data_IF_616892493035
#
_entry.id   IF_616892493035
#
_cell.length_a   1.000
_cell.length_b   1.000
_cell.length_c   1.000
_cell.angle_alpha   90.00
_cell.angle_beta   90.00
_cell.angle_gamma   90.00
#
_symmetry.space_group_name_H-M   'P 1'
#
loop_
_entity.id
_entity.type
_entity.pdbx_description
1 polymer ?
#
# COMPACT_ATOMS: atom_id res chain seq x y z
N UNK A 1 -2.79 -0.47 5.70
CA UNK A 1 -3.31 0.39 4.12
C UNK A 1 -3.46 2.11 4.45
N UNK A 2 -4.24 2.15 5.81
CA UNK A 2 -5.06 3.32 5.95
C UNK A 2 -3.46 4.24 5.84
N UNK A 3 -3.33 3.90 7.03
CA UNK A 3 -1.45 5.00 6.99
C UNK A 3 -0.92 5.30 5.88
N UNK A 4 -0.85 4.09 4.43
CA UNK A 4 -0.44 4.76 3.22
C UNK A 4 -0.69 6.17 2.77
N UNK A 5 -2.37 5.59 2.54
CA UNK A 5 -3.16 6.28 2.04
C UNK A 5 -2.77 8.18 2.69
N UNK A 6 -3.10 8.10 4.21
CA UNK A 6 -2.87 9.42 4.82
C UNK A 6 -1.75 10.09 4.80
N UNK A 7 -0.44 9.34 4.52
CA UNK A 7 0.59 9.43 4.45
C UNK A 7 0.75 10.95 3.18
N UNK A 8 -0.18 9.91 1.78
CA UNK A 8 0.23 10.26 0.36
C UNK A 8 -0.61 11.39 0.44
N UNK A 9 -1.68 11.80 1.43
CA UNK A 9 -2.98 13.16 1.28
C UNK A 9 -1.90 14.04 2.04
N UNK A 10 -1.50 13.72 2.82
CA UNK A 10 -0.53 14.88 4.10
C UNK A 10 0.59 15.47 3.00
N UNK A 11 1.89 14.84 2.43
CA UNK A 11 2.26 14.38 1.83
C UNK A 11 2.00 15.90 0.77
N UNK A 12 1.03 15.26 -0.15
CA UNK A 12 0.62 16.23 -1.54
C UNK A 12 0.02 17.16 -1.06
N UNK A 13 -0.92 17.44 0.21
CA UNK A 13 -1.10 18.46 0.62
C UNK A 13 -0.21 19.95 0.87
N UNK A 14 0.87 19.64 2.04
CA UNK A 14 2.36 20.10 2.03
C UNK A 14 3.08 20.76 0.75
N UNK A 15 3.14 19.90 -0.08
CA UNK A 15 3.16 20.18 -1.31
C UNK A 15 2.70 21.39 -2.02
N UNK A 16 1.45 20.67 -2.29
CA UNK A 16 0.94 22.02 -2.95
C UNK A 16 0.89 23.14 -2.44
N UNK A 17 0.61 23.02 -1.18
CA UNK A 17 -0.09 24.23 -0.38
C UNK A 17 1.76 25.45 -0.69
N UNK A 18 2.51 24.82 -0.41
CA UNK A 18 3.90 25.48 -0.66
C UNK A 18 3.87 25.79 -2.41
N UNK A 19 3.66 25.08 -2.96
CA UNK A 19 3.47 25.71 -4.18
C UNK A 19 2.74 27.13 -4.18
N UNK A 20 1.38 27.05 -3.89
CA UNK A 20 0.26 28.33 -4.20
C UNK A 20 0.94 29.37 -3.18
N UNK A 21 1.57 29.37 -2.08
CA UNK A 21 2.10 30.22 -0.86
C UNK A 21 3.84 31.16 -1.69
N UNK A 22 4.27 29.71 -2.29
CA UNK A 22 5.49 30.74 -2.57
C UNK A 22 5.59 30.78 -4.31
N UNK A 23 5.59 29.82 -4.92
CA UNK A 23 5.84 29.54 -6.43
C UNK A 23 4.97 30.07 -7.54
N UNK A 24 3.37 29.88 -7.13
CA UNK A 24 2.36 30.44 -8.05
C UNK A 24 2.57 31.34 -8.58
N UNK A 25 2.98 32.65 -8.06
CA UNK A 25 2.69 34.13 -8.33
C UNK A 25 4.17 34.20 -9.00
N UNK A 26 5.22 33.42 -8.66
CA UNK A 26 6.66 33.94 -9.48
C UNK A 26 6.56 33.02 -11.09
N UNK A 27 7.72 34.37 -11.56
CA UNK A 27 7.54 33.81 -12.94
C UNK A 27 8.71 33.06 -13.19
N UNK A 28 8.52 31.81 -12.92
CA UNK A 28 9.77 30.39 -12.89
C UNK A 28 9.00 29.30 -13.39
N UNK A 29 8.67 29.59 -14.34
CA UNK A 29 7.58 28.46 -14.77
C UNK A 29 7.99 27.32 -15.37
N UNK A 30 9.23 26.79 -15.77
CA UNK A 30 9.52 25.69 -16.07
C UNK A 30 9.84 25.17 -14.75
N UNK A 31 10.76 25.86 -13.25
CA UNK A 31 10.53 25.04 -12.18
C UNK A 31 9.52 24.88 -11.82
N UNK A 32 8.62 25.39 -11.73
CA UNK A 32 7.06 25.02 -11.05
C UNK A 32 6.87 24.24 -11.76
N UNK A 33 6.92 23.74 -13.05
CA UNK A 33 6.50 22.60 -13.50
C UNK A 33 7.16 21.20 -13.15
N UNK A 34 8.70 21.57 -13.34
CA UNK A 34 9.24 20.49 -12.36
C UNK A 34 9.11 20.16 -11.05
N UNK A 35 9.06 21.05 -10.28
CA UNK A 35 8.57 21.25 -8.84
C UNK A 35 7.09 20.39 -8.76
N UNK A 36 6.04 20.59 -9.54
CA UNK A 36 4.59 20.68 -9.77
C UNK A 36 4.77 18.74 -10.10
N UNK A 37 5.13 18.39 -11.08
CA UNK A 37 5.30 16.85 -11.47
C UNK A 37 6.05 16.05 -10.64
N UNK A 38 7.52 16.65 -10.33
CA UNK A 38 8.07 15.60 -8.86
C UNK A 38 7.83 15.63 -7.29
N UNK A 39 7.09 16.65 -7.09
CA UNK A 39 6.41 16.68 -5.88
C UNK A 39 4.99 15.73 -5.84
N UNK A 40 4.34 15.84 -7.15
CA UNK A 40 3.46 14.46 -7.01
C UNK A 40 3.50 13.38 -6.78
N UNK A 41 4.72 13.12 -7.93
CA UNK A 41 5.35 11.94 -8.09
C UNK A 41 5.91 11.04 -6.57
N UNK A 42 6.80 12.26 -6.05
CA UNK A 42 7.31 12.15 -4.80
C UNK A 42 6.24 11.67 -3.37
N UNK A 43 5.22 12.67 -3.31
CA UNK A 43 4.06 12.10 -2.77
C UNK A 43 3.66 10.59 -2.60
N UNK A 44 3.46 9.68 -3.60
CA UNK A 44 3.48 8.26 -3.52
C UNK A 44 4.70 7.71 -3.57
N UNK A 45 5.83 8.37 -3.79
CA UNK A 45 6.93 7.22 -3.60
C UNK A 45 7.78 7.45 -1.95
N UNK A 46 7.40 8.56 -1.20
CA UNK A 46 7.74 8.23 -0.27
C UNK A 46 7.22 7.24 0.94
N UNK A 47 5.50 7.04 0.98
CA UNK A 47 5.67 5.61 1.78
C UNK A 47 6.37 4.67 1.52
N UNK A 48 7.39 4.42 0.59
CA UNK A 48 7.87 3.02 0.75
C UNK A 48 9.39 3.17 0.20
N UNK A 49 9.62 4.68 0.48
CA UNK A 49 11.08 4.51 1.26
C UNK A 49 11.58 4.42 2.07
N UNK A 50 12.20 3.02 2.99
CA UNK A 50 12.70 3.08 4.12
C UNK A 50 14.07 3.28 4.24
N UNK A 51 14.06 4.19 5.92
CA UNK A 51 15.02 4.74 6.12
C UNK A 51 15.80 4.06 7.36
N UNK A 52 17.38 2.91 6.93
CA UNK A 52 17.87 2.26 7.57
C UNK A 52 18.60 3.37 9.18
N UNK A 53 18.37 3.21 9.88
CA UNK A 53 19.39 4.24 11.22
C UNK A 53 20.03 3.18 11.94
N UNK A 54 21.52 3.36 11.96
CA UNK A 54 22.26 2.86 13.25
C UNK A 54 21.59 2.98 14.33
N UNK A 55 21.49 1.62 15.23
CA UNK A 55 20.76 1.86 16.26
C UNK A 55 22.09 1.52 17.46
N UNK A 56 22.11 2.55 18.03
CA UNK A 56 22.91 2.61 19.28
C UNK A 56 22.12 2.00 20.75
N UNK A 57 22.91 0.78 20.88
CA UNK A 57 23.17 -0.15 22.04
C UNK A 57 22.77 0.11 23.24
N UNK A 58 21.70 0.09 23.66
CA UNK A 58 21.57 -0.42 25.72
C UNK A 58 21.36 -2.01 25.65
N UNK A 59 22.24 -2.52 25.98
CA UNK A 59 22.39 -3.92 26.34
C UNK A 59 21.24 -4.24 27.59
N UNK A 60 19.68 -5.15 27.32
CA UNK A 60 19.17 -5.21 27.75
C UNK A 60 18.95 -7.02 27.85
N UNK A 61 18.80 -7.54 28.82
CA UNK A 61 18.67 -9.16 28.98
C UNK A 61 17.67 -9.42 27.91
N UNK A 62 17.03 -10.38 27.22
CA UNK A 62 16.18 -10.99 27.03
C UNK A 62 15.07 -11.45 27.56
N UNK A 63 13.67 -11.09 27.70
CA UNK A 63 12.68 -11.13 28.38
C UNK A 63 11.77 -12.04 27.21
N UNK A 64 11.27 -13.23 27.94
CA UNK A 64 10.18 -13.70 27.51
C UNK A 64 8.73 -13.31 28.14
N UNK A 65 7.89 -12.57 27.17
CA UNK A 65 6.75 -11.67 28.11
C UNK A 65 5.51 -13.18 27.38
N UNK A 66 4.82 -13.73 28.29
CA UNK A 66 4.15 -14.23 27.72
C UNK A 66 2.63 -12.94 27.90
N UNK A 67 2.08 -12.80 27.02
CA UNK A 67 1.13 -11.90 26.85
C UNK A 67 -0.51 -12.58 27.80
N UNK A 68 -1.27 -11.56 28.11
CA UNK A 68 -2.42 -12.38 28.59
C UNK A 68 -3.31 -12.82 27.61
N UNK A 69 -3.84 -14.03 28.14
CA UNK A 69 -4.52 -15.27 26.92
C UNK A 69 -5.58 -14.54 27.22
N UNK A 70 -6.52 -14.02 25.86
CA UNK A 70 -7.42 -13.98 25.28
C UNK A 70 -7.86 -15.48 25.41
N UNK A 71 -8.57 -15.92 25.93
CA UNK A 71 -9.16 -16.93 26.09
C UNK A 71 -10.32 -17.29 25.04
N UNK A 72 -9.81 -16.98 23.63
CA UNK A 72 -10.88 -17.47 22.92
C UNK A 72 -11.12 -18.64 22.87
N UNK A 73 -12.13 -19.50 23.24
CA UNK A 73 -13.11 -20.32 22.91
C UNK A 73 -12.77 -20.33 21.56
N UNK A 74 -12.13 -21.02 20.97
CA UNK A 74 -12.78 -21.81 18.92
C UNK A 74 -13.72 -22.65 19.36
N UNK A 75 -14.49 -21.89 19.38
CA UNK A 75 -16.05 -22.57 18.76
C UNK A 75 -15.71 -22.11 17.08
N UNK A 76 -15.39 -24.09 16.59
CA UNK A 76 -15.11 -23.66 14.83
C UNK A 76 -16.50 -22.89 14.17
N UNK A 77 -15.79 -22.11 13.61
CA UNK A 77 -17.22 -21.19 13.06
C UNK A 77 -17.41 -21.85 12.04
N UNK A 78 -18.77 -22.72 11.58
CA UNK A 78 -19.38 -23.26 10.55
C UNK A 78 -19.45 -22.27 10.06
N UNK A 79 -18.56 -21.96 8.72
CA UNK A 79 -18.53 -20.40 7.73
C UNK A 79 -19.85 -20.35 6.94
N UNK A 80 -20.64 -19.51 7.85
CA UNK A 80 -21.72 -19.27 7.64
C UNK A 80 -20.94 -17.78 7.15
N UNK A 81 -20.95 -17.88 5.66
CA UNK A 81 -20.94 -16.92 4.93
C UNK A 81 -20.90 -15.41 5.09
N UNK A 82 -19.98 -15.04 6.25
CA UNK A 82 -19.95 -13.72 6.38
C UNK A 82 -19.53 -12.75 5.52
N UNK A 83 -20.40 -11.77 5.87
CA UNK A 83 -20.55 -10.64 4.36
C UNK A 83 -19.36 -9.83 5.16
N UNK A 84 -18.04 -10.25 4.09
CA UNK A 84 -16.78 -9.40 4.52
C UNK A 84 -16.68 -8.08 4.15
N UNK A 85 -16.38 -7.19 5.03
CA UNK A 85 -17.05 -5.42 4.45
C UNK A 85 -15.60 -5.60 3.51
N UNK A 86 -14.30 -5.73 4.08
CA UNK A 86 -13.23 -5.92 3.49
C UNK A 86 -13.50 -6.10 1.50
N UNK A 87 -13.98 -7.05 1.33
CA UNK A 87 -14.41 -7.50 0.13
C UNK A 87 -15.62 -6.48 -0.65
N UNK A 88 -16.30 -5.78 -0.02
CA UNK A 88 -17.10 -5.15 -0.47
C UNK A 88 -16.43 -3.87 -0.71
N UNK A 89 -15.70 -3.32 0.58
CA UNK A 89 -14.93 -1.68 0.05
C UNK A 89 -13.98 -2.32 -1.29
N UNK A 90 -13.23 -3.21 -1.31
CA UNK A 90 -12.37 -3.45 -2.34
C UNK A 90 -13.43 -3.23 -4.10
N UNK A 91 -15.15 -4.30 -3.41
CA UNK A 91 -15.88 -4.22 -4.69
C UNK A 91 -16.45 -2.63 -5.25
N UNK A 92 -16.77 -2.23 -4.12
CA UNK A 92 -16.87 -0.40 -4.12
C UNK A 92 -15.73 0.14 -5.19
N UNK A 93 -13.92 0.31 -4.66
CA UNK A 93 -13.25 0.67 -5.19
C UNK A 93 -12.91 0.08 -6.89
N UNK A 94 -12.81 -1.01 -7.19
CA UNK A 94 -12.82 -1.78 -8.30
C UNK A 94 -14.39 -1.18 -9.10
N UNK A 95 -15.34 -1.01 -8.93
CA UNK A 95 -16.24 -0.56 -9.67
C UNK A 95 -16.19 0.87 -10.16
N UNK A 96 -16.09 1.73 -8.94
CA UNK A 96 -15.40 3.62 -9.42
C UNK A 96 -14.45 3.64 -10.13
N UNK A 97 -13.04 2.67 -9.83
CA UNK A 97 -11.92 2.76 -10.59
C UNK A 97 -12.45 2.68 -12.05
N UNK A 98 -12.97 0.99 -12.01
CA UNK A 98 -13.23 0.92 -13.53
C UNK A 98 -14.12 2.09 -14.13
N UNK A 99 -15.45 2.43 -13.75
CA UNK A 99 -15.72 3.65 -14.21
C UNK A 99 -15.34 5.09 -14.65
N UNK A 100 -14.44 5.43 -14.24
CA UNK A 100 -13.35 6.57 -14.04
C UNK A 100 -12.79 6.00 -15.22
N UNK A 101 -11.71 5.05 -15.50
CA UNK A 101 -11.55 4.67 -16.14
C UNK A 101 -11.64 4.08 -17.75
N UNK A 102 -12.89 3.64 -17.98
CA UNK A 102 -13.85 3.48 -18.70
C UNK A 102 -14.48 5.02 -19.34
N UNK A 103 -14.60 6.18 -18.83
CA UNK A 103 -14.83 7.33 -19.14
C UNK A 103 -13.54 8.14 -19.26
N UNK A 104 -12.52 8.10 -19.17
CA UNK A 104 -11.52 8.08 -19.64
C UNK A 104 -11.02 7.76 -20.49
N UNK A 105 -11.07 6.60 -21.03
CA UNK A 105 -10.69 5.85 -22.35
C UNK A 105 -11.65 6.53 -23.56
N UNK A 106 -12.81 6.76 -22.93
CA UNK A 106 -13.87 6.78 -23.83
C UNK A 106 -13.95 8.69 -24.08
N UNK A 107 -13.40 9.43 -23.48
CA UNK A 107 -12.10 11.20 -23.34
C UNK A 107 -11.31 10.79 -24.23
N UNK A 108 -10.42 10.32 -23.96
CA UNK A 108 -9.42 9.55 -25.79
C UNK A 108 -9.82 9.48 -27.16
N UNK A 109 -10.85 8.54 -26.64
CA UNK A 109 -11.47 8.00 -28.35
C UNK A 109 -11.92 9.10 -28.45
N UNK A 110 -12.72 9.84 -27.96
CA UNK A 110 -13.53 10.63 -28.75
C UNK A 110 -12.66 11.91 -29.46
N UNK A 111 -11.25 12.60 -28.58
CA UNK A 111 -10.25 13.30 -29.77
C UNK A 111 -9.91 12.16 -30.28
N UNK A 112 -9.48 11.37 -30.58
CA UNK A 112 -8.81 10.29 -31.77
C UNK A 112 -9.79 10.12 -33.06
N UNK A 113 -11.31 10.36 -32.33
CA UNK A 113 -12.07 10.66 -33.72
C UNK A 113 -12.38 11.43 -34.05
N UNK A 114 -11.81 12.75 -34.08
CA UNK A 114 -11.83 13.72 -34.47
C UNK A 114 -11.81 14.03 -35.99
N UNK A 115 -12.70 13.94 -36.82
CA UNK A 115 -12.31 13.71 -38.20
C UNK A 115 -12.38 15.65 -38.98
N UNK A 116 -11.52 15.65 -39.78
CA UNK A 116 -11.00 16.72 -40.61
C UNK A 116 -9.59 16.81 -41.51
N UNK A 117 -9.58 17.71 -41.87
CA UNK A 117 -8.60 17.72 -43.08
C UNK A 117 -7.28 18.25 -42.45
N UNK A 118 -6.02 17.16 -43.04
CA UNK A 118 -4.87 17.05 -42.28
C UNK A 118 -4.21 18.57 -43.26
N UNK A 119 -3.47 19.27 -42.50
CA UNK A 119 -2.88 20.50 -43.23
C UNK A 119 -1.22 20.44 -42.29
N UNK A 120 -0.34 20.55 -43.36
CA UNK A 120 1.20 20.45 -42.43
C UNK A 120 1.44 22.36 -42.59
N UNK A 121 1.86 22.49 -41.27
CA UNK A 121 2.53 24.03 -41.37
C UNK A 121 3.22 23.96 -40.17
N UNK A 122 4.33 24.82 -40.90
CA UNK A 122 5.67 25.24 -39.92
C UNK A 122 6.00 23.39 -39.49
N UNK A 123 6.27 22.22 -39.89
CA UNK A 123 6.40 20.70 -39.78
C UNK A 123 5.61 20.46 -38.45
N UNK A 124 4.70 20.99 -38.13
CA UNK A 124 3.19 20.42 -37.20
C UNK A 124 2.03 20.37 -38.40
N UNK A 125 2.10 18.73 -37.36
CA UNK A 125 0.24 18.60 -38.00
C UNK A 125 -0.87 19.16 -37.68
N UNK A 126 -1.62 20.01 -38.49
CA UNK A 126 -2.89 20.82 -37.79
C UNK A 126 -4.16 19.74 -38.45
N UNK A 127 -4.98 19.62 -37.94
CA UNK A 127 -6.11 18.86 -37.92
C UNK A 127 -7.30 20.15 -38.20
N UNK A 128 -7.87 20.20 -39.29
CA UNK A 128 -9.15 21.42 -39.48
C UNK A 128 -10.51 20.36 -39.85
N UNK A 129 -11.39 21.03 -38.87
CA UNK A 129 -12.64 20.42 -38.52
C UNK A 129 -13.86 21.63 -39.16
N UNK A 130 -14.67 20.86 -39.91
CA UNK A 130 -15.85 21.92 -39.95
C UNK A 130 -16.76 22.44 -39.04
N UNK A 131 -16.25 21.81 -37.95
CA UNK A 131 -16.86 22.23 -36.80
C UNK A 131 -16.25 23.56 -36.09
N UNK A 132 -17.20 24.28 -35.84
CA UNK A 132 -15.89 25.92 -34.89
C UNK A 132 -15.83 24.94 -33.72
N UNK A 133 -14.30 24.90 -33.70
CA UNK A 133 -14.04 24.45 -32.68
C UNK A 133 -12.53 24.95 -32.42
N UNK A 134 -12.80 25.29 -31.27
CA UNK A 134 -11.86 26.40 -30.27
C UNK A 134 -10.04 25.78 -30.41
N UNK A 135 -9.00 26.14 -31.09
CA UNK A 135 -7.48 25.52 -31.11
C UNK A 135 -7.51 24.98 -29.82
N UNK A 136 -6.71 23.80 -29.54
CA UNK A 136 -6.18 22.98 -28.83
C UNK A 136 -5.04 22.38 -29.38
N UNK A 137 -3.92 21.89 -28.61
CA UNK A 137 -2.81 20.69 -28.60
C UNK A 137 -3.40 19.14 -28.32
N UNK A 138 -2.72 18.23 -28.70
CA UNK A 138 -3.07 16.80 -27.87
C UNK A 138 -1.92 16.18 -28.92
N UNK A 139 -1.09 15.80 -28.14
CA UNK A 139 0.25 14.40 -28.25
C UNK A 139 0.53 15.46 -29.63
N UNK A 140 0.80 15.15 -30.49
CA UNK A 140 1.63 15.73 -31.80
C UNK A 140 0.57 16.45 -32.65
N UNK A 141 -0.45 16.97 -32.52
CA UNK A 141 -1.75 17.28 -33.46
C UNK A 141 -1.72 18.50 -32.81
N UNK A 142 -2.65 19.73 -33.63
CA UNK A 142 -2.86 20.81 -33.33
C UNK A 142 -4.21 20.76 -33.83
N UNK A 143 -5.42 20.61 -33.10
CA UNK A 143 -6.68 20.41 -33.44
C UNK A 143 -7.44 22.09 -33.82
N UNK A 144 -7.93 22.78 -34.80
CA UNK A 144 -8.81 23.53 -35.34
C UNK A 144 -10.46 23.88 -35.68
N UNK A 145 -10.73 24.27 -36.00
CA UNK A 145 -12.17 24.84 -37.23
C UNK A 145 -11.15 25.49 -38.12
N UNK A 146 -11.66 25.30 -38.98
CA UNK A 146 -11.59 25.82 -40.18
C UNK A 146 -11.47 27.69 -40.57
N UNK A 147 -12.08 27.84 -39.81
CA UNK A 147 -12.90 29.51 -39.36
C UNK A 147 -11.25 30.06 -39.10
N UNK A 148 -9.98 29.13 -38.10
CA UNK A 148 -8.92 29.87 -38.11
C UNK A 148 -7.65 29.80 -38.86
N UNK A 149 -8.32 29.49 -40.49
CA UNK A 149 -7.01 29.80 -41.08
C UNK A 149 -7.77 30.24 -42.60
N UNK A 150 -7.39 31.42 -42.78
CA UNK A 150 -7.44 32.59 -43.21
C UNK A 150 -6.09 32.27 -44.74
N UNK A 151 -6.90 32.45 -45.90
CA UNK A 151 -5.64 31.99 -46.99
C UNK A 151 -4.48 31.50 -46.62
N UNK A 152 -4.81 29.63 -46.16
CA UNK A 152 -3.96 28.96 -45.64
C UNK A 152 -2.91 29.62 -44.56
N UNK A 153 -3.05 30.63 -44.05
CA UNK A 153 -2.42 31.46 -42.83
C UNK A 153 -3.29 31.05 -41.62
N UNK A 154 -2.51 30.67 -40.55
CA UNK A 154 -2.94 31.02 -39.42
C UNK A 154 -2.38 32.55 -38.54
N UNK A 155 -3.06 32.64 -37.27
CA UNK A 155 -2.40 33.61 -36.35
C UNK A 155 -1.57 32.88 -36.08
N UNK A 156 -0.32 34.04 -35.93
CA UNK A 156 1.11 33.29 -35.57
C UNK A 156 1.19 32.93 -34.30
N UNK A 157 0.49 34.07 -33.19
CA UNK A 157 0.15 33.69 -31.46
C UNK A 157 -0.73 32.51 -31.14
N UNK A 158 -1.67 32.59 -32.43
CA UNK A 158 -2.57 31.45 -31.80
C UNK A 158 -1.31 29.59 -32.05
N UNK A 159 -0.85 30.17 -33.08
CA UNK A 159 0.02 29.00 -33.39
C UNK A 159 1.02 28.39 -32.61
N UNK A 160 2.38 29.47 -32.21
CA UNK A 160 2.74 29.52 -31.08
C UNK A 160 2.46 29.19 -29.84
N UNK A 161 1.26 29.00 -29.75
CA UNK A 161 0.79 28.65 -27.96
C UNK A 161 0.71 27.40 -28.06
N UNK A 162 -0.21 27.02 -29.00
CA UNK A 162 -0.80 25.58 -29.07
C UNK A 162 0.40 24.91 -29.70
N UNK A 163 1.32 25.23 -30.35
CA UNK A 163 3.17 24.56 -30.76
C UNK A 163 4.08 24.36 -28.98
N UNK A 164 3.71 25.01 -28.56
CA UNK A 164 4.18 25.25 -27.13
C UNK A 164 3.74 24.22 -26.47
N UNK A 165 2.78 23.71 -26.24
CA UNK A 165 1.92 22.53 -25.73
C UNK A 165 2.40 21.20 -26.17
N UNK A 166 2.87 20.77 -27.68
CA UNK A 166 3.12 19.91 -28.57
C UNK A 166 5.14 19.88 -27.90
N UNK A 167 5.26 20.89 -28.16
CA UNK A 167 6.65 20.97 -27.81
C UNK A 167 7.33 20.50 -26.73
N UNK A 168 6.42 20.95 -25.79
CA UNK A 168 6.94 20.93 -24.32
C UNK A 168 6.24 19.37 -23.75
N UNK A 169 5.67 18.64 -24.47
CA UNK A 169 5.03 17.49 -24.42
C UNK A 169 4.09 17.58 -23.04
N UNK A 170 2.96 18.65 -22.85
CA UNK A 170 2.42 19.23 -22.31
C UNK A 170 1.14 17.69 -21.49
N UNK A 171 0.63 17.70 -22.79
CA UNK A 171 -0.60 16.35 -22.49
C UNK A 171 0.05 15.09 -22.00
N UNK A 172 1.58 14.86 -21.89
CA UNK A 172 2.00 13.63 -20.89
C UNK A 172 2.42 13.90 -19.53
N UNK A 173 2.17 14.96 -18.92
CA UNK A 173 1.65 15.50 -17.93
C UNK A 173 0.61 15.40 -17.35
N UNK A 174 -0.85 15.65 -18.15
CA UNK A 174 -2.13 15.62 -17.77
C UNK A 174 -2.60 14.47 -17.96
N UNK A 175 -1.62 13.30 -18.90
CA UNK A 175 -2.08 11.95 -18.47
C UNK A 175 -1.83 11.31 -17.38
N UNK A 176 -0.60 11.70 -16.94
CA UNK A 176 0.60 10.94 -15.75
C UNK A 176 -0.76 11.42 -14.20
N UNK A 177 -1.30 12.82 -14.61
CA UNK A 177 -2.14 13.68 -13.48
C UNK A 177 -3.36 12.81 -13.71
N UNK A 178 -4.00 12.27 -14.85
CA UNK A 178 -5.21 11.60 -15.49
C UNK A 178 -5.17 9.84 -14.35
N UNK A 179 -3.99 9.12 -14.37
CA UNK A 179 -3.85 7.87 -14.55
C UNK A 179 -3.83 7.88 -12.81
N UNK A 180 -3.43 9.00 -12.14
CA UNK A 180 -2.93 9.06 -10.67
C UNK A 180 -4.50 9.02 -10.04
N UNK A 181 -5.32 10.03 -10.65
CA UNK A 181 -6.49 10.53 -10.34
C UNK A 181 -7.94 9.37 -10.40
N UNK A 182 -7.40 8.58 -11.33
CA UNK A 182 -8.00 6.91 -11.18
C UNK A 182 -7.98 5.90 -10.58
N UNK A 183 -6.85 5.91 -10.20
CA UNK A 183 -6.41 5.12 -9.09
C UNK A 183 -6.82 5.86 -7.99
N UNK A 184 -6.17 6.73 -7.56
CA UNK A 184 -6.63 7.56 -6.22
C UNK A 184 -7.71 8.93 -6.41
N UNK A 185 -9.08 8.16 -6.80
CA UNK A 185 -10.13 9.08 -6.81
C UNK A 185 -10.50 9.53 -5.33
N UNK A 186 -9.92 8.78 -4.13
CA UNK A 186 -10.59 9.73 -3.00
C UNK A 186 -8.93 10.87 -2.71
N UNK A 187 -8.76 11.31 -3.00
CA UNK A 187 -7.46 12.15 -3.13
C UNK A 187 -7.92 13.46 -3.68
N UNK A 188 -8.34 14.38 -2.89
CA UNK A 188 -9.24 15.75 -3.05
C UNK A 188 -8.04 16.33 -3.70
N UNK A 189 -6.85 16.42 -3.12
CA UNK A 189 -5.34 16.97 -3.50
C UNK A 189 -5.11 17.14 -4.57
N UNK A 190 -5.62 16.16 -5.83
CA UNK A 190 -4.96 15.94 -6.98
C UNK A 190 -5.78 16.88 -8.24
N UNK A 191 -7.20 17.21 -7.13
CA UNK A 191 -7.48 18.53 -8.03
C UNK A 191 -7.16 19.76 -8.01
N UNK A 192 -6.29 20.25 -6.84
CA UNK A 192 -5.52 21.33 -6.76
C UNK A 192 -4.56 20.90 -7.37
N UNK A 193 -3.25 20.23 -7.71
CA UNK A 193 -2.85 19.58 -8.64
C UNK A 193 -3.24 19.76 -10.32
N UNK A 194 -4.48 19.52 -10.59
CA UNK A 194 -4.60 19.40 -11.92
C UNK A 194 -4.65 20.94 -12.61
N UNK A 195 -5.26 21.83 -11.68
CA UNK A 195 -5.74 23.15 -11.64
C UNK A 195 -4.53 24.06 -11.88
N UNK A 196 -3.14 23.74 -10.79
CA UNK A 196 -2.12 24.21 -10.72
C UNK A 196 -1.02 23.85 -12.14
N UNK A 197 -1.09 22.67 -12.53
CA UNK A 197 -0.31 22.11 -13.57
C UNK A 197 -0.92 22.58 -14.70
N UNK A 198 -2.95 22.96 -15.21
CA UNK A 198 -2.76 23.31 -15.95
C UNK A 198 -2.43 25.06 -16.43
N UNK A 199 -3.10 25.40 -15.28
CA UNK A 199 -2.09 26.78 -14.84
C UNK A 199 -1.11 27.45 -15.44
N UNK A 200 0.02 26.40 -14.79
CA UNK A 200 1.16 26.45 -15.41
C UNK A 200 1.62 26.32 -17.00
N UNK A 201 0.91 25.10 -17.25
CA UNK A 201 1.12 24.92 -19.18
C UNK A 201 0.50 26.05 -20.09
N UNK A 202 -0.51 26.83 -19.30
CA UNK A 202 -0.93 28.17 -19.89
C UNK A 202 -0.13 29.49 -19.90
N UNK A 203 0.55 29.38 -18.43
CA UNK A 203 1.91 30.31 -18.59
C UNK A 203 3.35 30.32 -19.44
N UNK A 204 3.08 28.88 -19.65
CA UNK A 204 4.58 28.39 -20.41
C UNK A 204 4.27 28.83 -21.81
N UNK A 205 3.32 28.69 -22.34
CA UNK A 205 2.44 28.98 -23.76
C UNK A 205 2.54 30.20 -24.02
N UNK A 206 2.01 31.21 -23.36
CA UNK A 206 1.82 32.75 -22.95
C UNK A 206 3.29 32.69 -23.18
N UNK A 207 4.19 32.95 -22.17
CA UNK A 207 5.63 32.92 -22.32
C UNK A 207 6.39 32.82 -23.52
N UNK A 208 5.71 31.84 -24.64
CA UNK A 208 6.62 31.55 -25.72
C UNK A 208 6.07 32.54 -26.51
N UNK A 209 4.79 32.89 -26.45
CA UNK A 209 4.37 34.33 -27.59
C UNK A 209 5.03 35.23 -27.65
N UNK A 210 4.91 35.70 -26.06
CA UNK A 210 5.14 36.65 -25.44
C UNK A 210 6.95 36.99 -26.01
N UNK A 211 8.05 35.77 -26.00
CA UNK A 211 9.45 35.65 -26.56
C UNK A 211 9.18 36.53 -28.07
N UNK A 212 8.14 35.81 -28.99
CA UNK A 212 8.32 36.40 -29.90
C UNK A 212 7.81 38.00 -30.63
N UNK A 213 8.14 38.85 -29.89
CA UNK A 213 7.66 40.42 -30.07
C UNK A 213 6.68 40.78 -30.57
N UNK A 214 5.30 40.01 -29.49
CA UNK A 214 4.13 40.46 -29.37
C UNK A 214 3.60 41.39 -28.42
N UNK A 215 2.68 42.47 -29.06
CA UNK A 215 2.38 43.41 -27.75
C UNK A 215 0.95 42.58 -27.11
N UNK A 216 1.47 42.62 -25.85
CA UNK A 216 0.63 42.34 -24.80
C UNK A 216 -0.61 42.44 -24.66
N UNK A 217 -0.68 43.90 -25.38
CA UNK A 217 -2.58 43.82 -25.16
C UNK A 217 -3.44 43.44 -26.44
N UNK A 218 -2.86 43.35 -27.63
CA UNK A 218 -3.36 42.42 -28.58
C UNK A 218 -3.21 41.39 -28.56
N UNK A 219 -1.98 40.59 -27.44
CA UNK A 219 -2.59 39.22 -27.49
C UNK A 219 -4.00 39.36 -25.92
N UNK A 220 -3.51 39.72 -25.40
CA UNK A 220 -4.60 39.40 -24.31
C UNK A 220 -6.00 39.94 -24.79
N UNK A 221 -6.50 40.76 -25.99
CA UNK A 221 -7.36 40.68 -26.68
C UNK A 221 -7.95 39.69 -27.56
N UNK A 222 -7.07 39.07 -28.18
CA UNK A 222 -6.92 37.64 -28.63
C UNK A 222 -7.87 36.63 -27.56
N UNK A 223 -7.03 36.86 -27.01
CA UNK A 223 -7.64 35.45 -25.68
C UNK A 223 -8.49 35.91 -25.41
N UNK A 224 -9.26 37.06 -25.35
CA UNK A 224 -10.85 37.21 -24.75
C UNK A 224 -11.88 37.24 -25.89
N UNK A 225 -11.34 37.52 -26.98
CA UNK A 225 -12.04 36.98 -28.31
C UNK A 225 -12.74 35.97 -28.09
N UNK A 226 -11.27 34.67 -28.41
CA UNK A 226 -11.60 33.55 -27.95
C UNK A 226 -12.60 32.86 -27.12
N UNK A 227 -12.19 33.71 -25.92
CA UNK A 227 -13.17 33.27 -24.59
C UNK A 227 -14.64 33.60 -25.24
N UNK A 228 -14.89 34.61 -26.14
CA UNK A 228 -16.18 35.33 -25.78
C UNK A 228 -17.17 34.63 -27.10
N UNK A 229 -15.77 34.18 -27.93
CA UNK A 229 -16.71 33.48 -29.30
C UNK A 229 -17.46 32.20 -28.95
N UNK A 230 -16.40 31.75 -27.75
CA UNK A 230 -16.88 30.20 -27.68
C UNK A 230 -17.79 29.96 -26.55
N UNK A 231 -18.30 31.18 -25.74
CA UNK A 231 -19.61 31.24 -25.31
C UNK A 231 -20.56 30.28 -25.01
N UNK A 232 -20.53 28.52 -24.58
CA UNK A 232 -21.57 28.15 -24.22
C UNK A 232 -22.36 28.43 -23.05
N UNK A 233 -23.67 28.41 -22.71
CA UNK A 233 -24.53 28.81 -22.02
C UNK A 233 -23.98 29.23 -20.70
N UNK A 234 -24.89 30.27 -19.88
CA UNK A 234 -23.82 30.92 -18.52
C UNK A 234 -24.03 30.63 -17.24
N UNK A 235 -24.22 29.16 -17.30
CA UNK A 235 -24.09 27.94 -15.82
C UNK A 235 -22.51 27.82 -16.19
N UNK A 236 -21.40 27.86 -16.53
CA UNK A 236 -20.67 26.98 -16.49
C UNK A 236 -19.20 28.42 -16.51
N UNK A 237 -19.26 29.71 -16.50
CA UNK A 237 -18.47 30.46 -16.86
C UNK A 237 -17.83 31.02 -15.61
N UNK A 238 -17.80 30.72 -14.62
CA UNK A 238 -17.23 31.15 -13.00
C UNK A 238 -15.71 30.33 -13.18
N UNK A 239 -15.61 29.40 -13.63
CA UNK A 239 -13.83 28.54 -13.37
C UNK A 239 -13.47 29.17 -14.52
N UNK A 240 -13.27 29.64 -15.76
CA UNK A 240 -13.02 29.64 -16.84
C UNK A 240 -12.21 31.29 -16.79
N UNK A 241 -12.94 32.37 -16.32
CA UNK A 241 -12.63 33.87 -16.07
C UNK A 241 -11.45 33.65 -15.05
N UNK A 242 -11.39 33.28 -13.96
CA UNK A 242 -10.44 33.37 -12.77
C UNK A 242 -8.82 32.66 -13.45
N UNK A 243 -8.68 31.61 -14.55
CA UNK A 243 -7.60 31.11 -14.81
C UNK A 243 -7.09 32.06 -16.24
N UNK A 244 -7.84 32.89 -16.78
CA UNK A 244 -7.36 34.30 -17.47
C UNK A 244 -7.06 35.14 -17.18
N UNK A 245 -7.85 35.70 -16.14
CA UNK A 245 -7.19 36.63 -14.98
C UNK A 245 -5.64 36.13 -14.43
N UNK A 246 -5.39 35.04 -14.10
CA UNK A 246 -4.15 34.83 -13.50
C UNK A 246 -3.47 34.78 -14.52
N UNK A 247 -3.60 34.29 -15.86
CA UNK A 247 -2.56 34.52 -17.32
C UNK A 247 -2.20 36.03 -17.55
N UNK A 248 -2.88 36.67 -17.22
CA UNK A 248 -3.12 38.47 -17.87
C UNK A 248 -2.04 38.86 -16.62
N UNK A 249 -1.92 38.59 -15.74
CA UNK A 249 -1.32 38.71 -14.03
C UNK A 249 0.28 38.54 -14.93
N UNK A 250 0.74 37.07 -14.99
CA UNK A 250 1.21 36.51 -15.14
C UNK A 250 2.48 37.33 -16.03
N UNK A 251 1.73 37.40 -17.65
CA UNK A 251 1.87 37.81 -18.68
C UNK A 251 3.22 39.38 -18.65
N UNK A 252 2.32 40.04 -17.25
CA UNK A 252 2.92 41.73 -16.72
C UNK A 252 4.18 41.38 -15.50
N UNK A 253 4.15 39.76 -15.07
CA UNK A 253 4.74 39.86 -13.80
C UNK A 253 6.47 39.57 -14.51
N UNK A 254 7.23 40.53 -13.83
CA UNK A 254 9.00 40.32 -13.68
C UNK A 254 9.28 39.47 -12.67
N UNK A 255 10.38 38.61 -13.13
CA UNK A 255 11.01 37.94 -11.72
C UNK A 255 11.47 38.40 -11.00
N UNK A 256 11.11 38.34 -9.69
CA UNK A 256 11.47 38.87 -8.32
C UNK A 256 12.82 38.42 -7.92
N UNK A 257 13.57 39.64 -7.36
CA UNK A 257 14.92 39.04 -6.44
C UNK A 257 14.84 38.01 -5.64
N UNK A 258 13.86 37.50 -4.98
CA UNK A 258 13.87 36.50 -4.52
C UNK A 258 13.49 35.04 -4.94
N UNK A 259 13.40 35.40 -6.22
CA UNK A 259 13.13 34.04 -6.85
C UNK A 259 13.87 32.93 -6.48
N UNK A 260 15.16 32.88 -6.11
CA UNK A 260 16.10 31.72 -6.16
C UNK A 260 15.56 31.01 -4.49
N UNK A 261 15.37 31.98 -3.53
CA UNK A 261 15.31 31.83 -1.98
C UNK A 261 13.91 30.72 -2.20
N UNK A 262 13.15 31.89 -3.14
CA UNK A 262 11.57 30.37 -3.54
C UNK A 262 11.80 29.16 -4.23
N UNK A 263 12.73 28.82 -4.78
CA UNK A 263 13.05 27.76 -5.38
C UNK A 263 13.98 26.88 -3.88
N UNK A 264 14.87 27.46 -3.61
CA UNK A 264 15.53 26.40 -2.57
C UNK A 264 13.98 26.50 -1.63
N UNK A 265 13.56 26.66 -0.95
CA UNK A 265 12.30 26.65 0.07
C UNK A 265 11.17 25.26 -0.42
N UNK A 266 11.59 25.48 -1.62
CA UNK A 266 10.51 24.33 -2.44
C UNK A 266 11.31 23.58 -2.22
N UNK A 267 12.94 22.76 -3.05
CA UNK A 267 13.35 22.08 -3.07
C UNK A 267 13.71 21.67 -1.42
N UNK A 268 14.19 22.34 -0.83
CA UNK A 268 13.98 21.83 1.15
C UNK A 268 12.87 21.32 1.45
N UNK A 269 11.81 21.33 1.34
CA UNK A 269 10.52 21.11 1.90
C UNK A 269 10.42 19.44 0.92
N UNK A 270 10.58 18.98 -0.20
CA UNK A 270 10.77 18.14 -0.67
C UNK A 270 11.57 16.84 -0.25
N UNK A 271 13.07 17.54 0.30
CA UNK A 271 13.68 17.15 0.84
C UNK A 271 13.25 16.49 2.70
N UNK A 272 12.88 17.63 3.25
CA UNK A 272 12.52 17.47 4.57
C UNK A 272 10.99 16.31 4.83
N UNK A 273 10.41 16.23 3.92
CA UNK A 273 9.18 15.20 3.85
C UNK A 273 9.68 13.93 3.32
N UNK A 274 10.77 13.43 2.34
CA UNK A 274 11.14 12.45 2.41
C UNK A 274 11.96 12.15 3.88
N UNK A 275 12.61 12.62 4.94
CA UNK A 275 13.12 12.69 5.91
C UNK A 275 11.88 12.39 6.73
N UNK A 276 11.16 12.88 6.89
CA UNK A 276 9.88 13.53 7.97
C UNK A 276 8.97 11.99 7.50
N UNK A 277 8.29 11.61 6.60
CA UNK A 277 7.45 10.83 6.19
C UNK A 277 7.82 9.28 5.84
N UNK A 278 8.85 8.96 5.78
CA UNK A 278 9.52 7.92 4.75
C UNK A 278 9.84 6.50 6.47
N UNK A 279 10.10 5.47 5.79
CA UNK A 279 9.35 4.38 7.10
C UNK A 279 11.51 4.40 7.43
N UNK A 280 10.67 4.11 8.70
CA UNK A 280 12.19 3.81 9.64
C UNK A 280 12.17 2.58 9.86
N UNK A 281 13.24 2.29 9.69
CA UNK A 281 14.05 0.64 9.90
C UNK A 281 15.15 0.54 10.39
N UNK A 282 15.25 -0.17 11.69
CA UNK A 282 16.68 -0.18 12.38
C UNK A 282 17.76 -0.88 11.69
N UNK A 283 18.65 -0.85 11.07
CA UNK A 283 19.52 -1.44 10.89
C UNK A 283 20.43 -2.76 11.88
N UNK A 284 20.07 -3.81 11.58
CA UNK A 284 20.77 -5.25 11.81
C UNK A 284 22.28 -5.23 11.97
N UNK A 285 23.20 -4.82 12.68
CA UNK A 285 24.46 -4.76 12.42
C UNK A 285 25.38 -6.32 11.64
N UNK A 286 25.83 -6.12 9.99
CA UNK A 286 25.92 -7.43 10.15
C UNK A 286 27.37 -8.31 10.76
N UNK A 287 28.08 -7.38 11.12
CA UNK A 287 29.27 -7.83 11.41
C UNK A 287 29.43 -9.12 12.49
N UNK A 288 28.60 -9.64 13.20
CA UNK A 288 28.78 -10.72 13.86
C UNK A 288 29.19 -12.23 13.77
N UNK A 289 29.59 -11.92 12.04
CA UNK A 289 29.75 -13.58 11.65
C UNK A 289 31.03 -14.00 11.53
N UNK A 290 32.00 -13.44 11.98
CA UNK A 290 33.41 -13.61 12.12
C UNK A 290 33.80 -13.75 13.59
N UNK A 291 33.55 -14.19 14.30
CA UNK A 291 34.33 -14.21 15.50
C UNK A 291 33.66 -15.41 16.56
N UNK A 292 33.90 -16.20 16.16
CA UNK A 292 34.07 -18.17 16.64
C UNK A 292 35.15 -18.87 16.55
N UNK A 293 36.49 -18.66 16.23
CA UNK A 293 37.52 -19.65 15.70
C UNK A 293 38.54 -18.95 17.01
N UNK A 294 38.84 -19.01 18.08
CA UNK A 294 40.29 -18.74 18.79
C UNK A 294 39.61 -20.31 19.87
N UNK A 295 40.53 -21.25 19.38
CA UNK A 295 40.83 -22.19 20.83
C UNK A 295 41.68 -21.54 21.37
N UNK A 296 41.38 -21.37 22.96
CA UNK A 296 42.45 -20.89 23.68
C UNK A 296 42.43 -22.43 24.49
N UNK A 297 43.67 -22.89 24.01
CA UNK A 297 44.86 -24.01 24.76
C UNK A 297 44.85 -23.89 26.19
N UNK A 298 44.23 -24.80 26.81
CA UNK A 298 44.63 -24.60 28.30
C UNK A 298 45.91 -25.53 28.54
N UNK A 299 46.69 -25.12 29.25
CA UNK A 299 47.82 -25.68 29.80
C UNK A 299 47.25 -27.36 30.58
N UNK A 300 47.77 -28.24 30.46
CA UNK A 300 47.75 -29.26 31.03
C UNK A 300 48.40 -29.54 32.46
N UNK A 301 47.46 -29.64 33.40
CA UNK A 301 48.18 -30.27 34.47
C UNK A 301 48.11 -31.84 34.85
N UNK A 302 48.95 -32.46 35.03
CA UNK A 302 49.15 -34.24 35.14
C UNK A 302 48.47 -34.26 36.53
N UNK A 303 47.63 -35.35 36.46
CA UNK A 303 47.39 -35.85 38.11
C UNK A 303 47.01 -37.44 37.52
N UNK A 304 47.75 -38.29 37.89
CA UNK A 304 47.58 -39.55 37.60
C UNK A 304 46.41 -40.17 38.98
N UNK A 305 46.06 -41.34 38.00
CA UNK A 305 45.71 -42.48 38.42
C UNK A 305 44.64 -43.66 37.78
N UNK A 306 45.15 -44.72 36.96
CA UNK A 306 44.59 -45.90 37.15
C UNK A 306 43.23 -46.02 36.57
N UNK A 307 43.39 -47.27 35.89
CA UNK A 307 42.18 -47.75 34.78
C UNK A 307 41.11 -48.54 35.21
N UNK A 308 39.80 -48.55 34.84
CA UNK A 308 38.80 -49.31 34.89
C UNK A 308 38.72 -49.80 33.06
N UNK A 309 38.76 -51.45 32.91
CA UNK A 309 38.64 -51.86 32.15
C UNK A 309 36.85 -52.31 31.85
N UNK A 310 36.11 -52.36 31.27
CA UNK A 310 35.23 -53.27 30.68
C UNK A 310 34.49 -53.03 28.93
N UNK A 311 35.37 -54.02 28.38
CA UNK A 311 34.79 -54.55 27.27
C UNK A 311 33.42 -53.99 26.06
N UNK A 312 34.05 -53.71 25.08
CA UNK A 312 33.72 -54.39 23.24
C UNK A 312 32.03 -54.87 23.86
N UNK A 313 30.86 -54.71 22.67
CA UNK A 313 30.47 -55.17 22.12
C UNK A 313 30.10 -54.40 20.91
N UNK A 314 30.26 -54.20 19.87
CA UNK A 314 29.68 -54.22 18.24
C UNK A 314 28.66 -55.29 18.31
N UNK A 315 27.62 -54.54 17.22
CA UNK A 315 27.27 -55.35 16.09
C UNK A 315 27.36 -54.82 14.70
N UNK A 316 28.10 -55.04 13.95
CA UNK A 316 28.22 -54.63 12.55
C UNK A 316 26.91 -55.10 11.53
N UNK A 317 26.31 -54.43 11.15
CA UNK A 317 25.83 -54.87 9.84
C UNK A 317 25.41 -53.72 8.85
N UNK A 318 25.56 -54.95 7.69
CA UNK A 318 25.68 -55.03 6.31
C UNK A 318 24.82 -53.65 5.57
N UNK A 319 25.07 -53.19 4.66
CA UNK A 319 25.05 -52.60 3.57
C UNK A 319 24.46 -54.19 2.19
N UNK A 320 23.20 -54.17 1.77
CA UNK A 320 23.05 -54.53 0.54
C UNK A 320 21.88 -53.48 -0.24
N UNK A 321 22.50 -52.93 -1.78
CA UNK A 321 21.96 -52.56 -2.73
C UNK A 321 20.98 -53.27 -3.29
N UNK A 322 20.05 -53.51 -3.70
CA UNK A 322 19.50 -53.58 -5.09
C UNK A 322 18.44 -52.65 -5.65
N UNK A 323 18.69 -52.58 -7.34
CA UNK A 323 18.04 -51.81 -8.18
C UNK A 323 16.51 -52.65 -8.47
N UNK A 324 15.97 -52.09 -9.30
CA UNK A 324 14.80 -52.21 -10.25
C UNK A 324 13.72 -51.68 -10.48
N UNK A 325 13.23 -50.83 -11.61
CA UNK A 325 12.73 -51.63 -12.06
C UNK A 325 11.12 -50.81 -12.45
N UNK A 326 10.67 -49.82 -12.72
CA UNK A 326 9.48 -49.72 -13.80
C UNK A 326 7.92 -50.97 -14.19
N UNK A 327 7.35 -50.15 -13.58
CA UNK A 327 5.75 -50.92 -14.90
C UNK A 327 5.00 -49.36 -14.64
N UNK A 328 4.59 -49.17 -16.00
CA UNK A 328 3.37 -48.43 -16.37
C UNK A 328 1.64 -49.20 -15.78
N UNK A 329 0.62 -48.66 -16.01
CA UNK A 329 -0.53 -49.39 -16.66
C UNK A 329 -2.16 -48.27 -16.61
N UNK A 330 -1.81 -47.38 -17.08
CA UNK A 330 -3.00 -47.00 -17.62
C UNK A 330 -4.65 -47.30 -16.76
N UNK A 331 -5.40 -46.51 -16.98
CA UNK A 331 -6.78 -46.89 -17.87
C UNK A 331 -7.55 -46.49 -16.70
N UNK A 332 -8.91 -45.73 -17.07
CA UNK A 332 -10.16 -46.06 -17.29
C UNK A 332 -10.52 -44.91 -15.95
N UNK A 333 -11.71 -44.24 -16.21
CA UNK A 333 -12.72 -43.68 -17.13
C UNK A 333 -13.83 -43.26 -16.29
N UNK A 334 -14.31 -42.05 -16.97
CA UNK A 334 -15.34 -41.16 -17.23
C UNK A 334 -16.66 -41.67 -16.90
N UNK A 335 -17.27 -41.52 -15.68
CA UNK A 335 -19.15 -41.51 -16.16
C UNK A 335 -20.00 -40.10 -15.23
N UNK A 336 -20.34 -39.63 -16.45
CA UNK A 336 -21.82 -38.58 -16.11
C UNK A 336 -22.73 -39.57 -15.84
N UNK A 337 -23.77 -38.74 -14.42
CA UNK A 337 -25.69 -39.21 -14.74
C UNK A 337 -26.23 -37.82 -14.02
N UNK A 338 -26.65 -37.20 -14.23
CA UNK A 338 -27.89 -36.72 -14.59
C UNK A 338 -28.94 -36.38 -12.88
N UNK A 339 -29.21 -35.58 -13.28
CA UNK A 339 -29.96 -34.45 -12.90
C UNK A 339 -31.82 -35.03 -12.14
N UNK A 340 -32.26 -34.93 -11.19
CA UNK A 340 -33.75 -34.53 -11.16
C UNK A 340 -34.14 -33.30 -10.52
N UNK A 341 -34.98 -33.14 -10.92
CA UNK A 341 -35.64 -31.65 -10.44
C UNK A 341 -36.97 -32.10 -9.60
N UNK A 342 -36.98 -31.08 -8.69
CA UNK A 342 -38.50 -30.90 -8.65
C UNK A 342 -38.98 -30.51 -6.80
N UNK A 343 -39.24 -29.09 -7.13
CA UNK A 343 -40.18 -28.01 -6.30
C UNK A 343 -40.84 -28.71 -5.30
N UNK A 344 -40.86 -27.57 -4.23
CA UNK A 344 -42.28 -27.64 -3.58
C UNK A 344 -41.92 -25.81 -3.01
N UNK A 345 -42.40 -25.02 -2.82
CA UNK A 345 -42.91 -23.38 -2.23
C UNK A 345 -43.73 -23.97 -1.59
N UNK A 346 -43.88 -23.72 -0.55
CA UNK A 346 -44.85 -22.10 0.25
C UNK A 346 -44.66 -20.89 0.63
N UNK A 347 -45.34 -20.00 0.30
CA UNK A 347 -45.66 -18.67 0.63
C UNK A 347 -46.29 -18.46 2.01
N UNK A 348 -46.42 -17.86 2.74
CA UNK A 348 -47.19 -16.58 3.37
C UNK A 348 -46.25 -15.86 4.35
N UNK A 349 -45.67 -14.67 4.65
CA UNK A 349 -46.93 -13.74 4.49
C UNK A 349 -45.83 -12.65 5.56
N UNK A 350 -46.80 -10.86 5.02
CA UNK A 350 -46.28 -9.56 5.71
C UNK A 350 -46.24 -9.31 7.05
N UNK A 351 -45.64 -9.01 7.51
CA UNK A 351 -46.20 -8.18 9.13
C UNK A 351 -45.04 -7.92 10.08
N UNK A 352 -44.91 -6.61 10.11
CA UNK A 352 -44.97 -5.77 10.95
C UNK A 352 -43.42 -5.13 11.11
N UNK A 353 -43.01 -3.83 11.23
CA UNK A 353 -42.01 -3.22 11.50
C UNK A 353 -42.21 -3.15 13.37
N UNK A 354 -41.25 -3.60 14.24
CA UNK A 354 -41.08 -2.76 15.16
C UNK A 354 -39.70 -2.96 15.70
N UNK A 355 -39.13 -1.51 15.60
CA UNK A 355 -37.50 -1.31 16.21
C UNK A 355 -37.33 -1.47 17.67
N UNK A 356 -36.73 -2.52 17.97
CA UNK A 356 -36.11 -2.79 19.38
C UNK A 356 -35.03 -2.95 19.15
N UNK A 357 -33.71 -1.70 19.99
CA UNK A 357 -32.21 -2.06 19.61
C UNK A 357 -32.21 -2.84 20.91
N UNK A 358 -32.15 -4.40 20.60
CA UNK A 358 -32.03 -5.51 22.10
C UNK A 358 -30.68 -5.68 21.49
N UNK A 359 -29.80 -5.21 22.74
CA UNK A 359 -28.76 -5.22 23.22
C UNK A 359 -28.45 -6.72 23.99
N UNK A 360 -28.19 -7.52 23.28
CA UNK A 360 -27.88 -9.07 23.57
C UNK A 360 -26.41 -9.64 23.90
N UNK A 361 -26.28 -8.91 25.18
CA UNK A 361 -25.26 -9.48 25.93
C UNK A 361 -25.98 -11.19 25.80
N UNK A 362 -26.09 -12.25 25.66
CA UNK A 362 -26.10 -13.54 25.42
C UNK A 362 -25.10 -13.67 26.36
N UNK A 363 -24.99 -13.70 27.88
CA UNK A 363 -24.37 -14.71 28.99
C UNK A 363 -24.51 -16.10 28.43
N UNK A 364 -23.51 -16.62 27.73
CA UNK A 364 -23.72 -18.22 27.57
C UNK A 364 -22.64 -18.42 28.88
N UNK A 365 -22.76 -19.26 29.96
CA UNK A 365 -22.54 -20.12 30.84
C UNK A 365 -21.59 -20.98 30.30
N UNK A 366 -20.66 -20.17 29.47
CA UNK A 366 -19.43 -20.78 29.27
C UNK A 366 -17.91 -20.28 29.85
N UNK A 367 -17.57 -21.76 31.27
CA UNK A 367 -16.41 -21.72 31.99
C UNK A 367 -15.35 -22.69 31.05
N UNK A 368 -13.90 -21.16 30.69
CA UNK A 368 -12.94 -21.61 29.63
C UNK A 368 -12.35 -23.00 30.85
N UNK A 369 -11.88 -23.51 30.14
CA UNK A 369 -10.98 -25.00 30.34
C UNK A 369 -9.61 -24.05 31.32
N UNK A 370 -9.39 -24.32 32.55
CA UNK A 370 -8.66 -24.23 33.75
C UNK A 370 -7.20 -24.72 34.23
N UNK A 371 -6.01 -24.06 34.16
CA UNK A 371 -4.76 -24.95 34.55
C UNK A 371 -4.91 -25.19 36.65
N UNK A 372 -4.89 -26.12 36.92
CA UNK A 372 -5.03 -26.57 38.50
C UNK A 372 -4.66 -25.38 39.11
N UNK A 373 -3.19 -24.25 38.51
CA UNK A 373 -2.57 -23.30 39.29
C UNK A 373 -3.01 -21.85 38.84
N UNK A 374 -3.79 -21.84 38.23
CA UNK A 374 -4.17 -20.85 37.54
C UNK A 374 -3.83 -20.45 36.46
N UNK A 375 -4.04 -19.48 35.83
CA UNK A 375 -3.48 -19.08 34.21
C UNK A 375 -2.21 -18.36 34.82
N UNK A 376 -1.64 -17.84 35.64
CA UNK A 376 -0.63 -17.01 36.08
C UNK A 376 0.34 -18.20 36.51
N UNK A 377 -0.12 -19.49 37.24
CA UNK A 377 0.96 -20.35 37.65
C UNK A 377 1.54 -20.95 36.62
N UNK A 378 0.47 -21.25 35.13
CA UNK A 378 1.39 -22.02 34.27
C UNK A 378 1.59 -20.78 33.60
N UNK A 379 1.84 -20.15 33.16
CA UNK A 379 2.58 -18.82 32.40
C UNK A 379 3.68 -18.75 33.05
N UNK A 380 4.62 -18.26 34.14
CA UNK A 380 5.49 -18.95 35.30
C UNK A 380 6.05 -20.03 35.28
N UNK A 381 5.32 -20.83 35.05
CA UNK A 381 6.08 -22.32 34.89
C UNK A 381 6.61 -22.22 33.46
N UNK A 382 5.86 -22.08 32.31
CA UNK A 382 6.27 -22.16 30.65
C UNK A 382 7.43 -21.25 30.66
N UNK A 383 7.62 -20.04 31.02
CA UNK A 383 8.39 -18.89 31.16
C UNK A 383 10.18 -19.50 31.61
N UNK A 384 9.73 -20.11 32.85
CA UNK A 384 10.84 -20.75 33.62
C UNK A 384 11.48 -22.11 32.76
N UNK A 385 10.77 -22.57 32.12
CA UNK A 385 11.52 -23.80 31.54
C UNK A 385 11.45 -24.01 30.35
N UNK A 386 10.97 -22.75 29.43
CA UNK A 386 11.83 -22.37 27.50
C UNK A 386 13.03 -22.36 28.11
N UNK A 387 13.92 -23.25 26.82
CA UNK A 387 15.31 -23.17 26.75
C UNK A 387 15.09 -21.91 25.86
N UNK A 388 16.00 -20.77 26.22
CA UNK A 388 16.12 -19.93 25.62
C UNK A 388 17.62 -19.58 24.97
N UNK A 389 18.61 -20.33 25.24
CA UNK A 389 20.03 -20.75 25.10
C UNK A 389 20.34 -21.10 23.88
N UNK A 390 19.78 -21.55 23.02
CA UNK A 390 19.47 -21.60 21.38
C UNK A 390 19.11 -20.28 20.62
N UNK A 391 18.36 -19.58 21.30
CA UNK A 391 18.14 -18.89 20.51
C UNK A 391 18.92 -16.97 20.69
N UNK A 392 19.99 -17.29 21.29
CA UNK A 392 20.93 -16.63 21.12
C UNK A 392 21.60 -15.88 19.42
N UNK A 393 21.79 -14.90 19.41
CA UNK A 393 21.94 -14.40 18.18
C UNK A 393 20.81 -14.05 16.68
N UNK A 394 19.66 -13.92 17.84
CA UNK A 394 18.91 -13.05 17.63
C UNK A 394 18.20 -11.64 17.47
N UNK A 395 18.03 -10.78 16.50
CA UNK A 395 17.35 -9.38 16.89
C UNK A 395 15.57 -9.18 16.46
N UNK A 396 15.57 -7.93 17.68
CA UNK A 396 14.10 -8.04 17.21
C UNK A 396 13.14 -8.82 18.32
N UNK A 397 11.53 -8.97 17.78
CA UNK A 397 10.64 -9.66 18.60
C UNK A 397 10.71 -10.44 17.61
N UNK A 398 10.79 -12.05 18.64
CA UNK A 398 10.02 -13.27 18.04
C UNK A 398 9.12 -13.89 18.77
N UNK A 399 7.79 -14.04 17.75
CA UNK A 399 5.95 -14.93 18.46
C UNK A 399 6.29 -15.98 17.99
N UNK A 400 5.91 -16.96 19.26
CA UNK A 400 5.41 -18.34 18.57
C UNK A 400 4.27 -18.50 19.80
N UNK A 401 3.17 -19.35 19.01
CA UNK A 401 1.90 -19.44 19.80
C UNK A 401 1.65 -21.21 19.97
N UNK A 402 1.27 -21.73 21.47
CA UNK A 402 1.05 -22.84 21.98
C UNK A 402 -0.38 -22.89 21.47
N UNK A 403 -0.89 -23.75 20.84
CA UNK A 403 -2.61 -24.36 21.48
C UNK A 403 -1.90 -26.05 21.80
N UNK A 404 -3.04 -25.83 23.51
CA UNK A 404 -3.10 -27.05 24.24
C UNK A 404 -4.71 -28.04 24.06
N UNK A 405 -5.16 -28.26 23.32
CA UNK A 405 -6.20 -29.54 23.22
C UNK A 405 -6.63 -30.09 24.08
N UNK A 406 -7.61 -29.82 24.93
CA UNK A 406 -7.94 -30.48 26.03
C UNK A 406 -9.41 -30.94 25.34
N UNK A 407 -9.39 -32.54 26.10
CA UNK A 407 -11.01 -33.33 26.15
C UNK A 407 -12.07 -33.11 27.35
N UNK A 408 -13.04 -33.84 26.96
CA UNK A 408 -14.05 -33.38 28.42
C UNK A 408 -13.44 -34.16 29.75
N UNK A 409 -12.45 -34.64 29.65
CA UNK A 409 -12.20 -35.32 30.78
C UNK A 409 -10.99 -34.79 31.16
N UNK A 410 -10.71 -33.46 30.90
CA UNK A 410 -9.90 -32.83 31.04
C UNK A 410 -7.96 -33.04 30.71
N UNK A 411 -8.27 -34.06 29.76
CA UNK A 411 -6.75 -34.77 29.60
C UNK A 411 -6.74 -34.16 28.55
N UNK A 412 -4.80 -33.86 28.37
CA UNK A 412 -4.94 -33.19 26.78
C UNK A 412 -4.79 -33.77 25.94
N UNK A 413 -5.25 -33.57 24.66
CA UNK A 413 -4.83 -34.52 23.72
C UNK A 413 -3.85 -34.64 22.22
N UNK A 414 -3.45 -32.99 22.22
CA UNK A 414 -2.77 -33.22 21.33
C UNK A 414 -1.74 -31.42 21.64
N UNK A 415 -0.97 -31.00 21.38
CA UNK A 415 0.02 -29.67 21.56
C UNK A 415 0.52 -29.89 20.30
N UNK A 416 0.16 -28.33 19.96
CA UNK A 416 0.61 -27.57 18.63
C UNK A 416 1.35 -26.26 19.01
N UNK A 417 2.40 -25.92 18.27
CA UNK A 417 2.98 -25.03 17.95
C UNK A 417 3.11 -23.69 16.61
N UNK A 418 2.75 -22.68 16.49
CA UNK A 418 2.86 -21.86 15.57
C UNK A 418 3.89 -20.46 15.38
N UNK A 419 4.34 -20.30 14.69
CA UNK A 419 4.87 -18.98 14.75
C UNK A 419 6.19 -18.81 13.77
N UNK A 420 7.05 -17.40 13.53
CA UNK A 420 7.92 -17.92 12.48
C UNK A 420 9.26 -18.03 12.82
N UNK A 421 9.54 -18.42 13.80
CA UNK A 421 10.82 -19.07 14.17
C UNK A 421 10.87 -20.79 14.44
N UNK A 422 11.32 -21.21 14.33
CA UNK A 422 11.40 -22.92 14.23
C UNK A 422 11.56 -23.49 15.94
N UNK A 423 12.57 -22.74 16.21
CA UNK A 423 13.50 -22.59 17.50
C UNK A 423 12.64 -22.67 18.52
N UNK A 424 12.20 -21.68 18.37
CA UNK A 424 10.97 -20.92 19.74
C UNK A 424 10.17 -22.14 19.63
N UNK A 425 9.49 -22.46 18.33
CA UNK A 425 8.38 -23.28 18.18
C UNK A 425 8.48 -24.82 18.97
N UNK A 426 9.91 -24.86 19.01
CA UNK A 426 10.09 -26.44 19.20
C UNK A 426 10.51 -26.29 20.79
N UNK A 427 11.00 -25.41 21.39
CA UNK A 427 10.95 -25.03 22.80
C UNK A 427 10.25 -24.96 23.52
N UNK A 428 9.14 -24.27 22.89
CA UNK A 428 7.75 -24.00 23.46
C UNK A 428 6.75 -25.35 23.48
N UNK A 429 6.61 -25.75 22.11
CA UNK A 429 6.08 -27.20 22.02
C UNK A 429 6.54 -28.00 22.86
N UNK A 430 8.03 -28.43 23.14
CA UNK A 430 8.62 -29.46 24.30
C UNK A 430 8.19 -28.94 25.29
N UNK A 431 8.13 -27.90 26.04
CA UNK A 431 8.01 -27.14 27.36
C UNK A 431 6.44 -26.96 27.83
N UNK A 432 5.68 -26.97 26.69
CA UNK A 432 3.98 -26.92 26.93
C UNK A 432 3.61 -28.39 26.97
N UNK A 433 4.27 -29.35 26.18
CA UNK A 433 3.95 -30.66 26.15
C UNK A 433 3.96 -31.33 27.44
N UNK A 434 5.47 -31.01 27.99
CA UNK A 434 5.87 -31.63 29.60
C UNK A 434 4.54 -31.41 30.52
N UNK A 435 4.85 -29.73 30.43
CA UNK A 435 3.88 -29.37 31.62
C UNK A 435 2.10 -30.01 31.51
N UNK A 436 1.70 -29.99 30.06
CA UNK A 436 0.42 -30.27 29.63
C UNK A 436 0.00 -31.69 30.25
N UNK A 437 1.57 -33.48 30.09
CA UNK A 437 1.13 -34.59 30.37
C UNK A 437 0.70 -34.58 31.88
N UNK A 438 1.58 -33.34 32.63
CA UNK A 438 1.82 -33.82 34.11
C UNK A 438 0.38 -33.41 34.53
N UNK A 439 -0.36 -32.57 33.89
CA UNK A 439 -1.38 -32.08 34.66
C UNK A 439 -2.78 -32.38 34.25
N UNK A 440 -4.17 -32.43 34.96
CA UNK A 440 -4.71 -32.76 35.16
C UNK A 440 -5.60 -31.56 34.91
N UNK A 441 -6.03 -31.37 33.82
CA UNK A 441 -7.17 -29.93 33.38
C UNK A 441 -8.55 -29.91 34.03
N UNK A 442 -9.18 -28.68 34.80
CA UNK A 442 -10.32 -28.25 34.73
C UNK A 442 -10.83 -28.43 33.38
N UNK A 443 -11.80 -29.36 32.71
CA UNK A 443 -12.21 -29.13 31.06
C UNK A 443 -13.17 -27.66 30.95
N UNK A 444 -13.51 -27.41 30.01
CA UNK A 444 -14.18 -26.07 29.45
C UNK A 444 -15.54 -26.82 29.73
N UNK A 445 -16.52 -25.67 30.42
CA UNK A 445 -18.11 -25.94 30.44
C UNK A 445 -18.98 -25.16 29.44
N UNK A 446 -20.15 -25.96 29.56
CA UNK A 446 -21.06 -25.05 28.63
C UNK A 446 -22.18 -25.59 28.66
N UNK A 447 -22.96 -24.55 29.29
CA UNK A 447 -24.73 -25.09 29.71
C UNK A 447 -24.44 -26.09 30.85
N UNK A 448 -23.53 -26.36 31.80
CA UNK A 448 -23.31 -27.81 32.87
C UNK A 448 -22.79 -28.37 32.21
N UNK A 449 -22.20 -28.59 30.96
CA UNK A 449 -21.47 -29.99 30.65
C UNK A 449 -20.07 -30.06 29.90
N UNK A 450 -19.16 -30.75 30.36
CA UNK A 450 -17.91 -30.60 30.15
C UNK A 450 -18.04 -30.62 28.24
N UNK A 451 -16.91 -29.57 27.95
CA UNK A 451 -16.59 -29.84 26.81
C UNK A 451 -14.92 -30.01 26.14
N UNK A 452 -14.79 -30.71 24.81
CA UNK A 452 -13.52 -30.30 24.14
C UNK A 452 -12.54 -28.70 24.26
N UNK A 453 -11.70 -28.34 24.29
CA UNK A 453 -11.35 -26.94 24.33
C UNK A 453 -10.08 -27.01 23.65
N UNK A 454 -10.10 -25.93 22.95
CA UNK A 454 -8.16 -25.31 22.66
C UNK A 454 -7.86 -24.44 23.19
N UNK A 455 -7.24 -24.17 24.31
CA UNK A 455 -5.96 -23.55 24.47
C UNK A 455 -5.28 -22.57 24.16
N UNK A 456 -5.41 -21.40 23.80
CA UNK A 456 -4.29 -20.58 23.39
C UNK A 456 -3.37 -19.86 24.05
N UNK A 457 -2.25 -20.48 23.86
CA UNK A 457 -0.78 -19.28 25.04
C UNK A 457 0.18 -18.73 23.88
N UNK A 458 0.12 -17.47 23.61
CA UNK A 458 1.05 -16.57 22.96
C UNK A 458 2.13 -16.06 23.94
N UNK A 459 3.15 -16.66 23.27
CA UNK A 459 4.80 -16.13 23.76
C UNK A 459 5.17 -15.35 22.89
N UNK A 460 5.43 -14.13 23.77
CA UNK A 460 6.36 -13.14 22.70
C UNK A 460 8.27 -12.86 23.54
N UNK A 461 8.79 -12.89 22.83
CA UNK A 461 10.62 -12.89 23.52
C UNK A 461 11.29 -11.31 22.35
N UNK A 462 11.23 -10.76 23.25
CA UNK A 462 12.00 -9.79 23.01
C UNK A 462 13.97 -9.55 22.98
N UNK A 463 14.40 -9.48 21.94
CA UNK A 463 16.32 -9.33 22.48
C UNK A 463 15.96 -8.29 22.10
N UNK A 464 16.91 -7.80 22.84
CA UNK A 464 18.00 -6.39 23.18
C UNK A 464 18.94 -6.87 23.08
N UNK A 465 20.02 -6.04 22.16
CA UNK A 465 21.18 -6.00 21.60
C UNK A 465 21.48 -5.49 23.06
N UNK A 466 22.88 -6.31 23.35
CA UNK A 466 23.92 -5.52 24.26
C UNK A 466 24.61 -4.48 23.93
#
# INVERSE_FOLDING_TARGET
MIAIVLKIILCSSIFITVYFLFLEKERILRFNRVYLLSSLLLSYAIPFITITLPTHNSAKTPQLVIEETAQQLVVIPQEQGSFNLTNMMWGIYILITSFLLLRNLISLLKIARISGRKHFYHKHTILLTKENLSPFSFWKTIYMGESYMNNNVIDPRIFIHEKTHIEQKHSIDILILNVLRIFSWFNPILLLYNKAIITNHEFLADEAVMKNNCDIKEYQNLILEEILNHQNPPLTHSFNFNNTKKRFIMMKTKKTKFSLLKKTVGITVLISAVVLFSERTYAENPNHFLFSEKITEMPTQIGDQRPYQTNLVTPSYHEKTKEAQTSAITGFKKEELKKVSDTIVPRIDEGKKTNTVINTQQSSNEIPAQYPGGDKDLKIKISRNVDVSNLGGYSGTITSTAYIHINEMGKTTEVTTSGENEILNRELLKTVTEISNETNWKPAMKDGKAIASVLKIPATMTFTRP
#
